data_IF_699740520025
#
_entry.id   IF_699740520025
#
_cell.length_a   1.000
_cell.length_b   1.000
_cell.length_c   1.000
_cell.angle_alpha   90.00
_cell.angle_beta   90.00
_cell.angle_gamma   90.00
#
_symmetry.space_group_name_H-M   'P 1'
#
loop_
_entity.id
_entity.type
_entity.pdbx_description
1 polymer ?
#
# COMPACT_ATOMS: atom_id res chain seq x y z
N UNK A 1 -27.59 18.98 18.81
CA UNK A 1 -26.70 18.22 18.76
C UNK A 1 -26.66 17.08 17.62
N UNK A 2 -25.99 16.47 16.58
CA UNK A 2 -25.45 15.46 15.90
C UNK A 2 -26.30 14.20 16.27
N UNK A 3 -27.53 14.21 16.02
CA UNK A 3 -28.49 12.63 16.50
C UNK A 3 -28.51 11.89 15.78
N UNK A 4 -27.57 11.85 14.09
CA UNK A 4 -27.88 10.69 12.71
C UNK A 4 -26.83 10.73 12.37
N UNK A 5 -26.64 9.48 12.02
CA UNK A 5 -25.26 9.23 11.40
C UNK A 5 -25.81 8.34 9.73
N UNK A 6 -25.53 8.75 8.94
CA UNK A 6 -25.36 7.72 7.51
C UNK A 6 -24.36 7.28 6.72
N UNK A 7 -24.08 6.41 6.57
CA UNK A 7 -22.85 5.49 5.95
C UNK A 7 -22.95 4.96 4.85
N UNK A 8 -22.23 4.99 3.75
CA UNK A 8 -22.41 4.14 2.94
C UNK A 8 -21.03 3.33 3.06
N UNK A 9 -21.17 2.23 2.40
CA UNK A 9 -20.38 0.77 2.57
C UNK A 9 -20.53 0.07 1.07
N UNK A 10 -19.23 -0.44 0.89
CA UNK A 10 -19.03 -1.15 -0.24
C UNK A 10 -18.84 -2.94 0.18
N UNK A 11 -18.98 -3.37 1.77
CA UNK A 11 -18.46 -4.24 2.49
C UNK A 11 -19.38 -4.55 3.68
N UNK A 12 -19.39 -5.88 4.51
CA UNK A 12 -20.69 -6.17 5.45
C UNK A 12 -20.85 -4.94 6.20
N UNK A 13 -22.07 -4.17 6.21
CA UNK A 13 -22.82 -3.89 6.98
C UNK A 13 -23.06 -3.73 8.52
N UNK A 14 -23.33 -5.25 8.75
CA UNK A 14 -23.11 -5.25 10.60
C UNK A 14 -21.74 -4.92 11.05
N UNK A 15 -20.60 -5.69 10.72
CA UNK A 15 -19.65 -4.80 10.95
C UNK A 15 -18.94 -3.82 11.32
N UNK A 16 -19.32 -3.27 10.04
CA UNK A 16 -19.11 -1.41 10.03
C UNK A 16 -19.74 -0.74 10.64
N UNK A 17 -21.61 -0.93 10.98
CA UNK A 17 -22.34 -0.51 11.87
C UNK A 17 -21.79 -0.88 13.42
N UNK A 18 -21.42 -2.07 13.40
CA UNK A 18 -21.18 -2.46 15.15
C UNK A 18 -19.87 -1.95 15.65
N UNK A 19 -18.59 -1.47 14.63
CA UNK A 19 -17.50 -0.62 15.12
C UNK A 19 -17.83 0.63 15.07
N UNK A 20 -18.73 1.65 14.11
CA UNK A 20 -18.92 2.48 14.57
C UNK A 20 -19.86 3.09 15.24
N UNK A 21 -20.54 2.45 16.12
CA UNK A 21 -22.06 2.53 17.10
C UNK A 21 -20.76 2.26 18.40
N UNK A 22 -19.82 1.27 18.51
CA UNK A 22 -18.78 1.52 20.03
C UNK A 22 -18.16 2.83 19.90
N UNK A 23 -17.35 3.21 18.59
CA UNK A 23 -16.95 4.76 18.73
C UNK A 23 -17.74 5.86 18.84
N UNK A 24 -18.58 5.63 18.38
CA UNK A 24 -19.76 7.14 19.07
C UNK A 24 -21.01 6.34 19.65
N UNK A 25 -20.89 6.74 21.01
CA UNK A 25 -21.65 6.36 21.68
C UNK A 25 -22.90 7.56 21.78
N UNK A 26 -24.35 6.51 21.94
CA UNK A 26 -25.27 7.64 21.80
C UNK A 26 -25.58 8.27 20.52
N UNK A 27 -24.95 8.30 19.65
CA UNK A 27 -25.63 8.45 17.95
C UNK A 27 -26.33 7.29 17.29
N UNK A 28 -27.45 7.67 16.70
CA UNK A 28 -28.17 6.69 16.12
C UNK A 28 -27.71 6.62 14.70
N UNK A 29 -26.48 5.46 13.68
CA UNK A 29 -25.95 5.16 12.54
C UNK A 29 -26.92 4.17 12.21
N UNK A 30 -26.59 4.35 10.74
CA UNK A 30 -27.34 3.40 9.86
C UNK A 30 -26.21 3.14 8.54
N UNK A 31 -25.81 1.93 8.63
CA UNK A 31 -24.88 1.51 7.49
C UNK A 31 -25.32 1.07 6.43
N UNK A 32 -25.25 1.25 5.48
CA UNK A 32 -26.15 0.45 4.25
C UNK A 32 -24.93 0.48 2.94
N UNK A 33 -25.51 -0.03 1.80
CA UNK A 33 -24.91 -0.15 0.73
C UNK A 33 -25.73 0.55 -0.46
N UNK A 34 -24.98 1.63 -1.26
CA UNK A 34 -26.02 2.64 -1.80
C UNK A 34 -26.79 3.81 -0.99
N UNK A 35 -25.76 4.01 0.18
CA UNK A 35 -26.38 5.11 0.85
C UNK A 35 -27.03 6.35 -0.07
N UNK A 36 -25.96 6.66 -0.83
CA UNK A 36 -25.84 7.87 -1.74
C UNK A 36 -27.29 8.16 -2.29
N UNK A 37 -27.94 6.72 -3.26
CA UNK A 37 -28.81 6.60 -3.85
C UNK A 37 -30.26 6.95 -2.59
N UNK A 38 -30.08 6.60 -0.87
CA UNK A 38 -31.00 6.19 -0.54
C UNK A 38 -31.17 7.19 0.59
N UNK A 39 -29.82 7.91 0.54
CA UNK A 39 -29.85 9.64 1.48
C UNK A 39 -29.41 10.12 0.74
N UNK A 40 -30.24 11.82 0.54
CA UNK A 40 -29.85 13.09 -0.17
C UNK A 40 -28.21 13.42 0.66
N UNK A 41 -28.65 13.56 2.40
CA UNK A 41 -27.03 13.88 3.02
C UNK A 41 -25.68 13.05 2.61
N UNK A 42 -26.00 11.63 2.33
CA UNK A 42 -25.01 10.83 1.14
C UNK A 42 -24.22 11.30 0.03
N UNK A 43 -25.87 11.30 -0.66
CA UNK A 43 -25.32 11.73 -2.00
C UNK A 43 -24.40 13.11 -2.12
N UNK A 44 -25.00 14.00 -1.26
CA UNK A 44 -24.13 15.32 -1.00
C UNK A 44 -22.64 15.35 -0.89
N UNK A 45 -22.25 14.26 0.52
CA UNK A 45 -21.26 14.05 1.24
C UNK A 45 -20.06 13.34 0.09
N UNK A 46 -21.22 12.66 -1.04
CA UNK A 46 -19.97 11.49 -1.96
C UNK A 46 -19.73 12.88 -3.14
N UNK A 47 -20.55 13.79 -3.65
CA UNK A 47 -20.56 14.88 -4.36
C UNK A 47 -18.98 15.84 -3.86
N UNK A 48 -19.04 16.09 -2.92
CA UNK A 48 -17.97 16.56 -1.87
C UNK A 48 -16.52 15.73 -1.81
N UNK A 49 -16.81 14.70 -2.03
CA UNK A 49 -15.40 13.69 -1.79
C UNK A 49 -14.84 13.98 -3.11
N UNK A 50 -16.03 13.10 -4.14
CA UNK A 50 -15.45 13.35 -5.52
C UNK A 50 -14.93 14.32 -6.15
N UNK A 51 -15.16 15.56 -6.02
CA UNK A 51 -14.85 17.14 -5.99
C UNK A 51 -13.70 17.10 -5.46
N UNK A 52 -13.59 17.17 -4.34
CA UNK A 52 -12.26 17.41 -3.66
C UNK A 52 -11.24 16.47 -3.94
N UNK A 53 -11.31 15.15 -4.67
CA UNK A 53 -10.53 14.33 -5.11
C UNK A 53 -9.38 14.83 -6.12
N UNK A 54 -10.86 15.08 -7.07
CA UNK A 54 -10.26 15.52 -8.73
C UNK A 54 -9.42 16.59 -8.56
N UNK A 55 -10.10 17.67 -7.74
CA UNK A 55 -9.15 19.35 -7.33
C UNK A 55 -7.75 19.16 -6.80
N UNK A 56 -7.64 17.62 -6.04
CA UNK A 56 -6.38 17.72 -5.29
C UNK A 56 -5.63 16.88 -6.21
N UNK A 57 -6.26 15.92 -7.18
CA UNK A 57 -5.29 15.98 -8.32
C UNK A 57 -4.79 16.58 -9.13
N UNK A 58 -5.71 17.49 -10.07
CA UNK A 58 -5.61 18.31 -10.69
C UNK A 58 -4.43 19.52 -9.85
N UNK A 59 -4.49 19.50 -9.08
CA UNK A 59 -3.56 20.34 -8.09
C UNK A 59 -2.77 19.85 -7.38
N UNK A 60 -2.03 18.61 -7.90
CA UNK A 60 -0.85 17.49 -7.26
C UNK A 60 0.32 18.01 -8.21
N UNK A 61 1.17 18.23 -7.08
CA UNK A 61 2.64 18.82 -7.34
C UNK A 61 3.55 17.41 -6.77
N UNK A 62 4.50 17.11 -7.84
CA UNK A 62 5.48 15.93 -7.65
C UNK A 62 6.46 16.29 -6.53
N UNK A 63 6.85 16.13 -6.04
CA UNK A 63 8.01 16.41 -4.86
C UNK A 63 9.16 15.71 -5.26
N UNK A 64 9.36 14.68 -5.79
CA UNK A 64 10.29 13.95 -6.63
C UNK A 64 10.88 14.28 -7.83
N UNK A 65 12.26 14.72 -8.18
CA UNK A 65 12.48 15.92 -9.30
C UNK A 65 12.26 14.40 -10.51
N UNK A 66 12.51 15.26 -11.88
CA UNK A 66 11.91 14.36 -12.86
C UNK A 66 11.16 13.13 -13.49
N UNK A 67 10.12 13.16 -12.24
CA UNK A 67 8.65 12.37 -12.90
C UNK A 67 8.00 12.51 -14.23
N UNK A 68 8.35 11.63 -14.83
CA UNK A 68 7.51 11.21 -16.04
C UNK A 68 6.34 11.48 -16.33
N UNK A 69 5.23 12.32 -16.97
CA UNK A 69 3.90 12.02 -17.09
C UNK A 69 3.20 12.42 -18.79
N UNK A 70 2.79 11.20 -18.86
CA UNK A 70 2.71 11.25 -20.10
C UNK A 70 1.87 12.73 -20.48
N UNK A 71 1.80 13.20 -21.43
CA UNK A 71 0.66 14.28 -22.14
C UNK A 71 -0.83 13.86 -21.86
N UNK A 72 -1.19 12.80 -21.70
CA UNK A 72 -2.34 12.90 -21.36
C UNK A 72 -2.89 12.64 -19.99
N UNK A 73 -1.42 12.80 -19.04
CA UNK A 73 -1.87 12.88 -17.53
C UNK A 73 -1.75 11.28 -17.40
N UNK A 74 -1.80 11.13 -16.18
CA UNK A 74 -1.89 10.00 -14.85
C UNK A 74 -3.57 8.98 -15.85
N UNK A 75 -4.06 9.65 -15.99
CA UNK A 75 -5.64 8.76 -16.24
C UNK A 75 -6.17 8.88 -15.07
N UNK A 76 -7.41 8.08 -14.55
CA UNK A 76 -8.57 8.09 -14.10
C UNK A 76 -7.73 7.29 -12.37
N UNK A 77 -5.98 6.87 -12.56
CA UNK A 77 -6.20 6.56 -11.36
C UNK A 77 -6.99 4.83 -11.31
N UNK A 78 -7.45 4.07 -12.21
CA UNK A 78 -7.63 2.97 -11.98
C UNK A 78 -7.27 2.39 -12.51
N UNK A 79 -7.03 0.93 -12.69
CA UNK A 79 -5.89 -0.43 -13.09
C UNK A 79 -6.63 -0.65 -14.61
N UNK A 80 -7.97 -0.42 -14.58
CA UNK A 80 -8.92 -0.61 -16.30
C UNK A 80 -7.77 0.48 -17.03
N UNK A 81 -7.48 1.72 -16.79
CA UNK A 81 -7.49 2.57 -17.40
C UNK A 81 -6.21 2.95 -18.29
N UNK A 82 -6.21 2.88 -20.03
CA UNK A 82 -5.04 2.42 -20.41
C UNK A 82 -4.06 3.95 -20.42
N UNK A 83 -4.68 4.92 -20.00
CA UNK A 83 -3.39 5.82 -19.65
C UNK A 83 -2.78 5.91 -18.24
N UNK A 84 -3.95 5.31 -17.48
CA UNK A 84 -3.62 5.05 -15.98
C UNK A 84 -2.21 3.94 -16.21
N UNK A 85 -2.54 3.18 -16.95
CA UNK A 85 -1.21 2.02 -17.09
C UNK A 85 0.12 2.19 -17.56
N UNK A 86 -0.53 3.37 -18.98
CA UNK A 86 1.02 4.24 -19.61
C UNK A 86 2.15 4.74 -18.52
N UNK A 87 0.91 5.81 -17.73
CA UNK A 87 1.59 6.22 -16.31
C UNK A 87 2.71 5.75 -15.99
N UNK A 88 1.88 4.21 -15.16
CA UNK A 88 2.80 3.52 -14.57
C UNK A 88 3.89 2.86 -15.14
N UNK A 89 3.91 2.65 -16.13
CA UNK A 89 4.97 1.89 -16.91
C UNK A 89 6.55 3.12 -17.10
N UNK A 90 5.87 4.08 -17.75
CA UNK A 90 6.57 5.16 -18.12
C UNK A 90 7.24 5.80 -16.86
N UNK A 91 6.54 6.25 -15.90
CA UNK A 91 6.83 6.74 -14.78
C UNK A 91 7.88 5.45 -13.88
N UNK A 92 7.81 5.10 -13.86
CA UNK A 92 8.85 3.61 -13.03
C UNK A 92 10.34 3.77 -12.96
N UNK A 93 11.02 4.00 -11.85
CA UNK A 93 11.92 3.72 -11.80
C UNK A 93 12.73 2.70 -11.75
N UNK A 94 13.75 2.29 -12.18
CA UNK A 94 14.58 0.72 -11.54
C UNK A 94 14.87 0.43 -10.28
N UNK A 95 15.55 2.07 -9.22
CA UNK A 95 15.50 1.48 -8.27
C UNK A 95 14.48 2.42 -6.96
N UNK A 96 14.26 2.86 -7.11
CA UNK A 96 12.80 4.01 -6.32
C UNK A 96 11.24 3.37 -6.80
N UNK A 97 10.84 2.63 -7.97
CA UNK A 97 10.27 2.55 -8.46
C UNK A 97 9.15 4.00 -8.88
N UNK A 98 8.37 3.71 -7.84
CA UNK A 98 6.86 5.21 -8.01
C UNK A 98 7.33 6.42 -7.66
N UNK A 99 6.51 7.20 -8.24
CA UNK A 99 6.39 8.87 -6.88
C UNK A 99 5.45 8.10 -6.17
N UNK A 100 5.30 9.45 -5.17
CA UNK A 100 4.20 9.25 -3.74
C UNK A 100 2.65 9.35 -4.02
N UNK A 101 2.75 9.45 -5.72
CA UNK A 101 0.66 9.42 -5.90
C UNK A 101 0.55 8.11 -6.41
N UNK A 102 1.56 6.81 -6.91
CA UNK A 102 1.28 5.79 -6.64
C UNK A 102 1.25 5.40 -5.96
N UNK A 103 0.37 3.87 -5.12
CA UNK A 103 -0.31 3.30 -4.43
C UNK A 103 0.58 2.38 -4.46
N UNK A 104 1.68 2.15 -3.63
CA UNK A 104 2.67 0.78 -3.75
C UNK A 104 1.71 -0.73 -3.72
N UNK A 105 1.00 -0.64 -2.72
CA UNK A 105 0.14 -1.41 -2.30
C UNK A 105 -0.78 -2.05 -3.23
N UNK A 106 -1.16 -1.34 -4.41
CA UNK A 106 -2.03 -2.12 -5.07
C UNK A 106 -0.80 -3.32 -5.87
N UNK A 107 -1.75 -4.19 -6.35
CA UNK A 107 -1.79 -5.10 -7.04
C UNK A 107 -0.45 -4.97 -8.22
N UNK A 108 -1.26 -3.93 -9.34
CA UNK A 108 -0.89 -3.95 -10.58
C UNK A 108 0.67 -3.33 -10.12
N UNK A 109 1.06 -2.42 -9.65
CA UNK A 109 1.79 -1.35 -8.98
C UNK A 109 3.04 -2.25 -8.84
N UNK A 110 2.69 -3.24 -7.83
CA UNK A 110 3.54 -4.44 -7.23
C UNK A 110 4.07 -5.27 -8.17
N UNK A 111 2.99 -5.93 -9.35
CA UNK A 111 3.46 -6.56 -10.24
C UNK A 111 4.26 -5.85 -11.21
N UNK A 112 4.24 -4.88 -11.44
CA UNK A 112 5.04 -4.07 -12.38
C UNK A 112 6.96 -3.18 -11.54
N UNK A 113 6.58 -3.41 -10.47
CA UNK A 113 7.96 -3.35 -9.88
C UNK A 113 8.52 -4.62 -9.73
N UNK A 114 7.97 -5.97 -9.05
CA UNK A 114 8.69 -6.77 -9.17
C UNK A 114 9.39 -6.89 -10.59
N UNK A 115 8.60 -6.96 -11.79
CA UNK A 115 9.07 -6.80 -13.04
C UNK A 115 10.45 -6.41 -13.75
N UNK A 116 10.29 -5.00 -13.24
CA UNK A 116 11.12 -3.69 -13.82
C UNK A 116 12.00 -3.42 -12.91
N UNK A 117 11.53 -3.41 -11.41
CA UNK A 117 13.02 -2.77 -10.85
C UNK A 117 13.58 -3.87 -10.00
N UNK A 118 14.75 -3.40 -9.71
CA UNK A 118 15.92 -4.25 -8.71
C UNK A 118 14.97 -4.40 -7.77
N UNK A 119 15.49 -6.17 -7.97
CA UNK A 119 14.98 -6.82 -6.19
C UNK A 119 15.58 -6.33 -4.89
N UNK A 120 14.50 -5.62 -4.35
CA UNK A 120 15.02 -5.42 -2.53
C UNK A 120 14.25 -6.65 -1.69
N UNK A 121 15.11 -6.84 -1.22
CA UNK A 121 14.88 -7.77 0.17
C UNK A 121 14.66 -7.07 1.35
N UNK A 122 13.87 -7.19 2.07
CA UNK A 122 13.06 -6.63 3.62
C UNK A 122 13.60 -7.25 4.84
N UNK A 123 13.59 -7.25 5.81
CA UNK A 123 14.09 -8.08 6.74
C UNK A 123 12.81 -8.74 7.31
N UNK A 124 11.90 -8.50 6.80
CA UNK A 124 10.58 -8.95 7.52
C UNK A 124 10.40 -9.54 6.39
N UNK A 125 10.12 -9.95 5.12
CA UNK A 125 9.94 -11.16 4.13
C UNK A 125 9.63 -12.23 4.87
N UNK A 126 9.35 -13.00 5.74
CA UNK A 126 8.70 -14.61 6.21
C UNK A 126 10.27 -14.93 6.88
N UNK A 127 10.21 -15.02 8.35
CA UNK A 127 10.71 -16.00 9.17
C UNK A 127 9.32 -16.93 9.67
N UNK A 128 9.40 -17.24 8.76
CA UNK A 128 8.64 -18.46 9.28
C UNK A 128 8.49 -20.04 8.39
N UNK A 129 9.35 -20.70 8.66
CA UNK A 129 9.34 -22.52 8.49
C UNK A 129 10.54 -22.90 8.04
N UNK A 130 10.75 -24.32 9.00
CA UNK A 130 12.40 -24.61 9.57
C UNK A 130 12.93 -25.01 7.80
N UNK A 131 13.79 -24.97 7.47
CA UNK A 131 14.53 -25.28 5.98
C UNK A 131 15.31 -27.15 6.80
N UNK A 132 14.72 -27.96 5.84
CA UNK A 132 15.36 -29.75 6.15
C UNK A 132 16.62 -29.48 5.93
N UNK A 133 17.20 -28.36 6.01
CA UNK A 133 19.08 -28.22 6.19
C UNK A 133 19.79 -28.82 6.95
N UNK A 134 18.57 -28.63 8.08
CA UNK A 134 19.29 -29.34 9.40
C UNK A 134 19.45 -30.54 9.68
N UNK A 135 19.17 -31.56 8.68
CA UNK A 135 19.67 -33.02 8.73
C UNK A 135 20.91 -33.34 7.96
N UNK A 136 21.44 -32.36 6.91
CA UNK A 136 22.11 -32.65 6.04
C UNK A 136 23.82 -32.13 6.27
N UNK A 137 24.11 -31.81 7.27
CA UNK A 137 25.01 -30.93 7.63
C UNK A 137 26.30 -31.81 8.87
N UNK A 138 26.50 -32.59 8.97
CA UNK A 138 27.60 -33.24 9.40
C UNK A 138 28.20 -31.90 10.20
N UNK A 139 28.10 -31.93 11.45
CA UNK A 139 29.03 -30.72 12.40
C UNK A 139 30.47 -30.69 12.25
N UNK A 140 31.39 -29.92 11.42
CA UNK A 140 32.97 -29.41 11.67
C UNK A 140 32.51 -28.63 13.12
N UNK A 141 33.22 -29.29 13.93
CA UNK A 141 33.45 -28.52 15.12
C UNK A 141 34.27 -27.40 14.83
N UNK A 142 34.04 -26.13 13.88
CA UNK A 142 34.98 -24.66 14.20
C UNK A 142 34.84 -24.51 15.38
N UNK A 143 36.42 -23.68 15.90
CA UNK A 143 36.27 -22.95 17.14
C UNK A 143 35.40 -22.31 17.13
N UNK A 144 34.45 -21.92 18.88
CA UNK A 144 33.50 -20.92 18.92
C UNK A 144 34.28 -19.54 18.81
N UNK A 145 33.47 -18.86 17.65
CA UNK A 145 34.08 -17.25 17.81
C UNK A 145 33.50 -16.57 18.92
N UNK A 146 34.79 -15.37 19.00
CA UNK A 146 34.43 -14.71 20.34
C UNK A 146 33.20 -13.69 20.10
N UNK A 147 32.14 -13.93 21.42
CA UNK A 147 30.90 -13.24 21.39
C UNK A 147 30.97 -11.80 20.71
N UNK A 148 32.22 -10.71 20.91
CA UNK A 148 32.40 -9.60 20.83
C UNK A 148 32.25 -9.65 19.10
N UNK A 149 32.74 -10.47 18.16
CA UNK A 149 32.81 -10.39 16.82
C UNK A 149 31.08 -11.12 16.55
N UNK A 150 30.80 -11.99 17.21
CA UNK A 150 29.60 -12.84 16.69
C UNK A 150 28.33 -11.90 16.79
N UNK A 151 28.35 -11.09 17.76
CA UNK A 151 27.14 -9.99 18.45
C UNK A 151 27.03 -8.83 17.25
N UNK A 152 28.39 -8.74 16.72
CA UNK A 152 28.37 -7.36 15.48
C UNK A 152 28.10 -8.05 14.54
N UNK A 153 28.30 -9.00 13.95
CA UNK A 153 28.06 -9.58 12.66
C UNK A 153 29.14 -9.42 11.67
N UNK A 154 30.24 -8.89 12.89
CA UNK A 154 31.96 -8.44 11.97
C UNK A 154 32.96 -10.37 11.67
N UNK A 155 32.86 -9.77 10.28
CA UNK A 155 33.76 -11.01 9.28
C UNK A 155 34.65 -10.66 9.14
N UNK A 156 36.05 -11.57 9.39
CA UNK A 156 37.06 -11.21 8.68
C UNK A 156 36.93 -11.68 7.04
N UNK A 157 37.48 -10.92 6.06
CA UNK A 157 37.09 -10.87 4.73
C UNK A 157 38.19 -11.49 4.21
N UNK A 158 37.75 -12.50 3.74
CA UNK A 158 38.87 -13.75 3.42
C UNK A 158 38.78 -13.90 1.95
N UNK A 159 39.00 -12.80 1.31
CA UNK A 159 38.75 -12.51 -0.39
C UNK A 159 39.32 -11.45 -0.65
N UNK A 160 40.41 -11.27 -1.48
CA UNK A 160 41.24 -12.42 -2.42
C UNK A 160 42.39 -12.08 -2.46
#
# INVERSE_FOLDING_TARGET
MLNKIKVDTVGPKATYQSKLEKIFPGISITVTEKADALFPIVSAASIAAKVTRDRRLKSWTFSEPGVKIPADGYGSGYPGDPNTKKFLIDGLDPIFGYPSLVRFSWKTAEVLVDKHCVKAEWEDQNTNEPSVKGWLCTKIDLPKRHSFYADRTIRNVAVL
#
